data_IF_454172145442
#
_entry.id   IF_454172145442
#
_cell.length_a   1.000
_cell.length_b   1.000
_cell.length_c   1.000
_cell.angle_alpha   90.00
_cell.angle_beta   90.00
_cell.angle_gamma   90.00
#
_symmetry.space_group_name_H-M   'P 1'
#
loop_
_entity.id
_entity.type
_entity.pdbx_description
1 polymer ?
#
# COMPACT_ATOMS: atom_id res chain seq x y z
N UNK A 1 3.38 4.32 -10.17
CA UNK A 1 3.03 4.44 -8.61
C UNK A 1 2.10 4.52 -7.94
N UNK A 2 1.38 4.39 -6.94
CA UNK A 2 0.87 5.12 -5.72
C UNK A 2 0.76 6.53 -6.10
N UNK A 3 1.69 7.36 -5.94
CA UNK A 3 1.84 8.68 -6.18
C UNK A 3 1.01 9.13 -7.30
N UNK A 4 1.82 8.57 -8.57
CA UNK A 4 1.16 9.11 -9.91
C UNK A 4 -0.47 8.71 -10.35
N UNK A 5 -1.17 7.56 -9.27
CA UNK A 5 -2.09 7.69 -9.12
C UNK A 5 -3.31 8.23 -8.26
N UNK A 6 -2.63 8.78 -7.39
CA UNK A 6 -3.27 9.75 -6.24
C UNK A 6 -3.15 11.08 -6.73
N UNK A 7 -2.25 11.74 -7.63
CA UNK A 7 -2.54 12.87 -8.24
C UNK A 7 -3.45 12.90 -9.55
N UNK A 8 -2.76 11.90 -10.27
CA UNK A 8 -4.26 11.86 -11.45
C UNK A 8 -5.32 11.70 -10.72
N UNK A 9 -5.66 11.22 -9.62
CA UNK A 9 -7.61 11.14 -9.45
C UNK A 9 -8.00 12.80 -8.65
N UNK A 10 -7.03 13.40 -8.09
CA UNK A 10 -6.93 14.97 -7.90
C UNK A 10 -7.42 15.43 -8.87
N UNK A 11 -6.33 15.61 -10.30
CA UNK A 11 -6.71 16.02 -11.10
C UNK A 11 -8.34 16.20 -12.17
N UNK A 12 -7.84 14.79 -12.36
CA UNK A 12 -9.22 13.81 -12.84
C UNK A 12 -10.58 14.35 -12.20
N UNK A 13 -10.53 14.67 -10.87
CA UNK A 13 -11.82 14.96 -10.10
C UNK A 13 -12.14 16.63 -10.29
N UNK A 14 -11.36 17.73 -10.27
CA UNK A 14 -11.27 18.88 -10.78
C UNK A 14 -11.74 18.96 -11.93
N UNK A 15 -11.61 18.03 -12.87
CA UNK A 15 -12.19 18.15 -14.05
C UNK A 15 -11.05 18.39 -15.25
N UNK A 16 -9.78 17.79 -14.96
CA UNK A 16 -8.90 17.56 -15.73
C UNK A 16 -9.10 16.48 -16.58
N UNK A 17 -8.57 16.24 -17.99
CA UNK A 17 -8.13 15.04 -18.49
C UNK A 17 -7.00 14.60 -17.71
N UNK A 18 -6.80 13.51 -17.87
CA UNK A 18 -5.59 13.08 -16.97
C UNK A 18 -5.22 11.51 -18.00
N UNK A 19 -4.08 11.80 -18.67
CA UNK A 19 -3.36 10.10 -18.93
C UNK A 19 -2.22 10.24 -17.95
N UNK A 20 -1.51 8.56 -17.73
CA UNK A 20 -0.49 7.99 -16.88
C UNK A 20 -0.36 7.49 -17.86
N UNK A 21 1.34 7.41 -17.58
CA UNK A 21 2.52 7.14 -18.66
C UNK A 21 2.62 5.73 -17.74
N UNK A 22 3.26 4.69 -17.91
CA UNK A 22 3.77 4.01 -16.74
C UNK A 22 4.28 2.77 -18.22
N UNK A 23 5.68 2.78 -17.52
CA UNK A 23 6.83 2.15 -17.99
C UNK A 23 6.77 0.56 -17.93
N UNK A 24 5.98 0.35 -16.94
CA UNK A 24 5.60 -1.39 -17.12
C UNK A 24 4.31 -0.79 -16.40
N UNK A 25 3.60 -2.05 -15.63
CA UNK A 25 2.01 -2.28 -15.04
C UNK A 25 2.29 -1.37 -14.07
N UNK A 26 0.99 -0.56 -14.16
CA UNK A 26 0.37 0.80 -12.75
C UNK A 26 0.19 -0.67 -12.33
N UNK A 27 0.35 0.02 -10.46
CA UNK A 27 -0.39 -0.63 -9.58
C UNK A 27 0.47 -2.31 -9.29
N UNK A 28 1.33 -2.06 -9.36
CA UNK A 28 1.73 -3.44 -9.85
C UNK A 28 2.04 -4.19 -8.09
N UNK A 29 2.06 -4.17 -7.36
CA UNK A 29 1.94 -4.15 -6.10
C UNK A 29 0.60 -4.69 -5.36
N UNK A 30 -0.39 -4.44 -6.09
CA UNK A 30 -1.63 -4.49 -5.74
C UNK A 30 -1.89 -5.83 -6.58
N UNK A 31 -3.22 -6.91 -6.26
CA UNK A 31 -3.79 -8.06 -6.30
C UNK A 31 -4.41 -7.21 -8.28
N UNK A 32 -4.47 -7.99 -9.18
CA UNK A 32 -4.70 -7.73 -10.56
C UNK A 32 -6.20 -7.74 -10.33
N UNK A 33 -7.25 -8.65 -9.72
CA UNK A 33 -8.44 -8.27 -9.65
C UNK A 33 -8.81 -7.30 -8.88
N UNK A 34 -8.30 -6.83 -7.86
CA UNK A 34 -8.28 -5.48 -7.27
C UNK A 34 -7.96 -4.31 -8.20
N UNK A 35 -6.75 -4.15 -8.76
CA UNK A 35 -6.22 -3.34 -9.98
C UNK A 35 -8.04 -3.35 -10.58
N UNK A 36 -7.99 -4.35 -11.37
CA UNK A 36 -9.15 -3.52 -12.27
C UNK A 36 -10.38 -3.95 -11.73
N UNK A 37 -10.95 -4.16 -10.59
CA UNK A 37 -11.36 -2.87 -9.64
C UNK A 37 -11.65 -1.61 -9.91
N UNK A 38 -10.16 -0.93 -9.56
CA UNK A 38 -9.77 0.21 -9.38
C UNK A 38 -10.27 1.27 -10.49
N UNK A 39 -9.08 0.60 -11.59
CA UNK A 39 -9.27 1.30 -13.00
C UNK A 39 -10.68 1.24 -13.39
N UNK A 40 -11.16 0.60 -13.14
CA UNK A 40 -12.67 0.07 -14.08
C UNK A 40 -13.94 1.04 -13.18
N UNK A 41 -13.94 1.11 -12.24
CA UNK A 41 -14.70 1.68 -11.22
C UNK A 41 -14.53 3.16 -10.44
N UNK A 42 -12.66 3.01 -10.24
CA UNK A 42 -12.41 4.25 -9.51
C UNK A 42 -11.97 5.29 -10.62
N UNK A 43 -11.65 4.96 -11.52
CA UNK A 43 -10.46 5.70 -12.37
C UNK A 43 -10.77 5.72 -13.67
N UNK A 44 -12.25 5.13 -14.39
CA UNK A 44 -12.66 5.25 -15.26
C UNK A 44 -12.94 5.97 -16.13
N UNK A 45 -12.50 7.48 -15.86
CA UNK A 45 -12.46 9.09 -16.38
C UNK A 45 -10.53 8.86 -16.87
N UNK A 46 -10.24 8.49 -16.13
CA UNK A 46 -8.64 8.00 -16.72
C UNK A 46 -7.84 7.37 -17.49
N UNK A 47 -7.16 7.72 -18.64
CA UNK A 47 -6.08 7.33 -19.58
C UNK A 47 -5.30 6.64 -18.93
N UNK A 48 -4.97 5.15 -18.83
CA UNK A 48 -3.61 3.90 -18.35
C UNK A 48 -2.87 3.58 -19.71
N UNK A 49 -2.18 4.38 -19.62
CA UNK A 49 -1.14 3.93 -20.84
C UNK A 49 0.00 3.07 -20.28
N UNK A 50 0.12 1.86 -19.96
CA UNK A 50 1.02 1.04 -19.24
C UNK A 50 2.21 0.63 -20.30
N UNK A 51 2.88 0.00 -19.97
CA UNK A 51 4.04 -1.05 -21.00
C UNK A 51 4.69 0.41 -22.09
N UNK A 52 4.33 1.96 -21.91
CA UNK A 52 4.59 2.79 -22.45
C UNK A 52 5.73 4.12 -21.73
N UNK A 53 7.07 4.14 -22.44
CA UNK A 53 8.01 4.65 -22.10
C UNK A 53 7.82 6.23 -22.68
N UNK A 54 8.22 6.99 -21.92
CA UNK A 54 8.54 8.39 -22.39
C UNK A 54 9.98 9.09 -23.00
N UNK A 55 9.87 9.31 -24.68
CA UNK A 55 11.27 9.27 -25.27
C UNK A 55 11.19 10.74 -24.89
N UNK A 56 10.67 11.82 -25.32
CA UNK A 56 10.28 12.97 -25.43
C UNK A 56 9.38 13.93 -24.41
N UNK A 57 9.98 15.18 -23.39
CA UNK A 57 8.90 15.53 -22.78
C UNK A 57 8.97 17.39 -22.91
N UNK A 58 8.24 18.17 -23.32
CA UNK A 58 7.88 19.44 -23.23
C UNK A 58 7.88 20.09 -22.31
N UNK A 59 7.59 21.47 -22.22
CA UNK A 59 6.80 22.07 -20.93
C UNK A 59 5.01 21.73 -21.10
N UNK A 60 4.82 21.35 -22.31
CA UNK A 60 3.34 21.31 -22.59
C UNK A 60 2.77 19.94 -23.54
N UNK A 61 4.00 18.94 -23.79
CA UNK A 61 3.84 18.41 -24.81
C UNK A 61 4.68 17.26 -24.26
N UNK A 62 4.02 15.72 -24.28
CA UNK A 62 4.75 14.25 -24.15
C UNK A 62 4.78 13.66 -25.54
N UNK A 63 5.82 12.50 -25.88
CA UNK A 63 6.15 11.56 -27.08
C UNK A 63 6.26 10.47 -26.06
N UNK A 64 5.47 9.40 -26.38
CA UNK A 64 5.77 7.85 -26.07
C UNK A 64 6.87 7.37 -26.70
N UNK A 65 7.17 6.11 -26.79
CA UNK A 65 7.72 5.11 -27.49
C UNK A 65 6.92 4.58 -28.56
N UNK A 66 5.69 4.89 -28.43
CA UNK A 66 4.88 4.36 -29.34
C UNK A 66 4.55 5.42 -30.32
N UNK A 67 5.12 6.43 -30.75
CA UNK A 67 5.04 8.04 -31.13
C UNK A 67 3.20 8.35 -30.73
N UNK A 68 2.94 8.38 -29.60
CA UNK A 68 2.32 8.97 -29.30
C UNK A 68 2.02 10.82 -28.77
N UNK A 69 1.96 11.44 -29.51
CA UNK A 69 2.14 12.87 -28.27
C UNK A 69 0.73 13.28 -27.65
N UNK A 70 0.79 13.47 -26.34
CA UNK A 70 -0.40 13.90 -25.24
C UNK A 70 0.65 15.68 -25.38
N UNK A 71 -0.21 16.25 -25.64
CA UNK A 71 -0.74 17.48 -24.89
C UNK A 71 -1.05 17.66 -23.49
N UNK A 72 -0.56 18.92 -23.13
CA UNK A 72 -0.65 18.48 -21.66
C UNK A 72 0.87 19.19 -20.45
N UNK A 73 0.25 19.34 -19.59
CA UNK A 73 1.30 19.55 -18.76
C UNK A 73 2.01 18.37 -17.77
N UNK A 74 2.95 18.09 -18.08
CA UNK A 74 3.49 16.50 -17.37
C UNK A 74 4.09 16.65 -15.70
N UNK A 75 3.48 15.83 -15.59
CA UNK A 75 3.42 15.43 -13.84
C UNK A 75 4.92 14.43 -13.61
N UNK A 76 5.79 14.28 -13.02
CA UNK A 76 6.46 13.67 -12.89
C UNK A 76 6.45 12.83 -11.43
N UNK A 77 5.97 11.18 -11.47
CA UNK A 77 6.07 10.46 -10.20
C UNK A 77 6.85 8.70 -10.31
N UNK A 78 7.77 9.88 -10.94
CA UNK A 78 8.67 8.65 -11.45
C UNK A 78 9.53 7.77 -10.61
N UNK A 79 9.42 8.20 -9.37
CA UNK A 79 9.84 7.67 -8.00
C UNK A 79 11.36 8.63 -7.12
N UNK A 80 11.81 7.84 -6.42
CA UNK A 80 12.58 8.92 -5.09
C UNK A 80 14.08 8.76 -5.16
N UNK A 81 14.75 8.98 -5.07
CA UNK A 81 16.71 9.14 -4.80
C UNK A 81 16.59 9.22 -3.93
N UNK A 82 17.58 8.73 -2.63
CA UNK A 82 17.88 9.05 -1.36
C UNK A 82 18.91 10.00 -1.67
N UNK A 83 18.64 11.24 -0.49
CA UNK A 83 19.21 12.39 -0.50
C UNK A 83 21.07 11.63 0.53
N UNK A 84 21.64 10.96 0.23
CA UNK A 84 22.96 10.31 0.95
C UNK A 84 23.82 11.20 1.14
N UNK A 85 24.12 12.22 -0.36
CA UNK A 85 25.63 12.95 -0.34
C UNK A 85 26.13 13.48 0.77
N UNK A 86 25.41 13.78 2.01
CA UNK A 86 26.17 14.53 2.88
C UNK A 86 26.93 13.32 4.06
N UNK A 87 26.51 12.38 3.73
CA UNK A 87 26.94 11.15 5.06
C UNK A 87 27.68 10.00 3.96
N UNK A 88 27.76 10.31 2.82
CA UNK A 88 28.67 9.50 2.07
C UNK A 88 29.93 9.10 2.20
N UNK A 89 30.78 10.01 2.65
CA UNK A 89 32.22 9.88 3.38
C UNK A 89 32.42 9.04 4.95
N UNK A 90 31.40 9.16 5.47
CA UNK A 90 31.08 8.70 6.64
C UNK A 90 30.25 7.53 6.98
N UNK A 91 29.49 6.84 6.41
CA UNK A 91 28.53 5.07 5.93
C UNK A 91 28.82 4.67 5.07
N UNK A 92 28.59 3.45 4.79
CA UNK A 92 28.35 2.79 3.53
C UNK A 92 26.80 3.02 3.08
N UNK A 93 27.02 3.14 1.92
CA UNK A 93 25.30 3.44 0.99
C UNK A 93 25.31 2.10 0.26
N UNK A 94 23.96 1.87 0.18
CA UNK A 94 23.22 0.48 -0.85
C UNK A 94 24.00 1.08 -2.30
N UNK A 95 23.53 0.02 -3.43
CA UNK A 95 23.85 0.40 -4.71
C UNK A 95 22.60 1.25 -5.27
N UNK A 96 21.48 1.59 -4.53
CA UNK A 96 20.68 2.71 -4.80
C UNK A 96 20.54 3.65 -3.88
N UNK A 97 21.90 4.13 -3.41
CA UNK A 97 22.05 5.03 -2.56
C UNK A 97 21.45 5.45 -1.46
N UNK A 98 20.90 4.37 -1.40
CA UNK A 98 19.97 4.78 0.56
C UNK A 98 21.06 4.38 1.51
N UNK A 99 21.50 4.76 2.59
CA UNK A 99 21.94 4.09 3.45
C UNK A 99 22.30 2.93 4.13
N UNK A 100 23.01 2.14 4.15
CA UNK A 100 23.12 0.79 5.06
C UNK A 100 22.89 0.78 6.47
N UNK A 101 21.80 0.21 7.13
CA UNK A 101 21.58 -0.04 8.55
C UNK A 101 21.27 -1.70 9.01
N UNK A 102 21.31 -1.87 9.63
CA UNK A 102 21.35 -2.99 10.51
C UNK A 102 20.03 -2.97 11.15
N UNK A 103 19.12 -4.08 11.76
CA UNK A 103 17.87 -4.21 12.63
C UNK A 103 17.91 -2.86 13.55
N UNK A 104 18.90 -2.69 14.28
CA UNK A 104 18.66 -1.57 15.35
C UNK A 104 18.63 0.28 14.86
N UNK A 105 18.90 0.34 13.40
CA UNK A 105 18.78 1.73 13.09
C UNK A 105 20.12 2.11 12.49
N UNK A 106 21.24 1.72 13.21
CA UNK A 106 22.54 1.42 13.11
C UNK A 106 23.03 1.50 11.54
N UNK A 107 24.02 2.56 11.20
CA UNK A 107 24.74 2.99 10.24
C UNK A 107 25.79 1.32 10.56
N UNK A 108 26.74 1.60 8.90
CA UNK A 108 28.24 1.22 9.00
C UNK A 108 29.10 1.57 10.33
N UNK A 109 28.91 3.07 10.31
CA UNK A 109 29.74 3.87 11.46
C UNK A 109 29.38 3.62 12.99
N UNK A 110 29.62 3.17 13.81
CA UNK A 110 29.14 3.12 15.61
C UNK A 110 28.86 4.20 16.03
N UNK A 111 27.59 4.41 16.32
CA UNK A 111 26.95 5.14 17.44
C UNK A 111 26.49 6.29 16.46
N UNK A 112 26.18 6.27 14.92
CA UNK A 112 25.66 6.51 13.58
C UNK A 112 24.35 6.25 12.98
N UNK A 113 23.44 6.35 13.07
CA UNK A 113 21.83 6.09 13.34
C UNK A 113 21.22 6.90 12.19
N UNK A 114 20.46 6.22 11.30
CA UNK A 114 19.54 7.17 10.16
C UNK A 114 18.48 5.97 10.11
N UNK A 115 16.82 7.19 9.60
CA UNK A 115 15.67 6.38 9.57
C UNK A 115 14.91 7.51 8.88
N UNK A 116 13.94 6.99 8.55
CA UNK A 116 13.14 7.15 6.79
C UNK A 116 13.40 6.64 5.86
N UNK A 117 13.16 7.57 4.47
CA UNK A 117 13.40 7.17 3.23
C UNK A 117 15.16 7.47 3.06
N UNK A 118 15.50 8.03 3.96
CA UNK A 118 16.94 7.69 3.12
C UNK A 118 17.48 6.16 3.62
N UNK A 119 16.68 5.51 4.39
CA UNK A 119 17.75 4.13 4.44
C UNK A 119 16.83 2.89 3.61
N UNK A 120 16.14 3.27 2.35
CA UNK A 120 15.48 2.48 1.69
C UNK A 120 13.85 2.07 2.16
N UNK A 121 13.66 1.20 1.52
CA UNK A 121 12.26 0.25 2.25
C UNK A 121 10.99 0.87 1.44
N UNK A 122 9.95 1.46 2.80
CA UNK A 122 9.00 1.13 2.58
C UNK A 122 8.49 2.89 2.12
N UNK A 123 9.55 3.77 2.41
CA UNK A 123 9.44 5.23 2.35
C UNK A 123 7.93 5.44 2.91
N UNK A 124 7.40 5.38 4.07
CA UNK A 124 5.96 5.61 4.33
C UNK A 124 6.18 6.22 6.01
N UNK A 125 5.52 7.16 5.98
CA UNK A 125 5.56 8.42 7.23
C UNK A 125 5.40 7.24 8.46
N UNK A 126 4.90 6.02 8.76
CA UNK A 126 4.16 5.16 9.94
C UNK A 126 5.79 4.35 9.88
N UNK A 127 6.35 3.86 9.31
CA UNK A 127 7.75 3.50 9.05
C UNK A 127 8.51 3.94 9.39
N UNK A 128 8.90 5.61 8.84
CA UNK A 128 9.69 6.03 9.29
C UNK A 128 9.79 6.68 10.56
N UNK A 129 8.58 7.01 11.50
CA UNK A 129 8.42 7.00 12.99
C UNK A 129 8.97 5.64 13.41
N UNK A 130 8.52 4.63 13.06
CA UNK A 130 9.21 3.78 13.84
C UNK A 130 10.56 2.80 13.67
N UNK A 131 11.21 3.58 12.78
CA UNK A 131 12.85 3.32 12.71
C UNK A 131 13.78 4.24 13.58
N UNK A 132 13.02 5.92 13.54
CA UNK A 132 13.24 6.64 14.36
C UNK A 132 13.30 6.25 15.93
N UNK A 133 12.05 6.17 16.23
CA UNK A 133 12.10 5.73 17.63
C UNK A 133 13.08 4.48 17.91
N UNK A 134 13.21 3.43 16.92
CA UNK A 134 14.24 2.57 17.41
C UNK A 134 15.49 3.23 17.15
N UNK A 135 15.68 3.62 16.23
CA UNK A 135 17.42 4.59 16.22
C UNK A 135 17.47 5.29 18.01
N UNK A 136 16.33 6.17 18.35
CA UNK A 136 16.65 7.23 19.45
C UNK A 136 16.52 5.96 21.06
N UNK A 137 16.00 4.51 20.73
CA UNK A 137 16.10 4.05 22.14
C UNK A 137 17.09 3.25 22.06
N UNK A 138 17.86 2.53 20.92
CA UNK A 138 19.10 2.29 20.65
C UNK A 138 20.17 3.67 21.34
N UNK A 139 20.34 4.85 20.60
CA UNK A 139 21.08 5.52 21.48
C UNK A 139 21.24 6.06 22.50
N UNK A 140 19.69 5.73 23.43
CA UNK A 140 19.53 5.57 24.27
C UNK A 140 19.74 4.51 25.43
N UNK A 141 20.71 3.62 24.51
CA UNK A 141 21.08 2.14 25.73
C UNK A 141 19.74 1.59 25.88
N UNK A 142 18.55 1.68 24.83
CA UNK A 142 17.29 0.78 25.33
C UNK A 142 17.17 -0.08 23.81
N UNK A 143 18.04 -1.07 23.61
CA UNK A 143 17.72 -1.91 23.01
C UNK A 143 16.49 -2.52 22.07
N UNK A 144 16.32 -1.59 21.17
CA UNK A 144 14.95 -2.47 20.17
C UNK A 144 15.63 -2.44 18.46
N UNK A 145 14.47 -3.47 18.33
CA UNK A 145 14.38 -3.78 16.51
C UNK A 145 13.76 -4.14 15.85
N UNK A 146 13.34 -2.81 14.69
CA UNK A 146 12.40 -2.61 13.75
C UNK A 146 12.02 -4.14 13.21
N UNK A 147 10.66 -3.99 13.10
CA UNK A 147 9.87 -5.37 12.19
C UNK A 147 9.20 -4.91 11.24
N UNK A 148 9.57 -4.97 10.38
CA UNK A 148 9.07 -4.65 8.59
C UNK A 148 8.17 -6.21 8.13
N UNK A 149 6.78 -6.15 9.16
CA UNK A 149 6.11 -7.50 9.31
C UNK A 149 4.60 -6.84 8.95
N UNK A 150 3.47 -7.17 7.68
CA UNK A 150 2.06 -6.78 7.73
C UNK A 150 1.84 -5.44 8.15
N UNK A 151 2.92 -4.59 7.06
CA UNK A 151 2.63 -2.73 7.12
C UNK A 151 1.77 -2.47 6.21
N UNK A 152 0.73 -1.86 6.62
CA UNK A 152 -0.43 -1.40 5.93
C UNK A 152 -0.47 -0.48 5.50
N UNK A 153 -0.72 -0.20 3.92
CA UNK A 153 -0.91 0.74 3.05
C UNK A 153 -2.35 1.61 2.64
N UNK A 154 -2.03 2.27 1.95
CA UNK A 154 -3.37 3.13 1.51
C UNK A 154 -3.07 3.71 0.26
N UNK A 155 -4.03 3.69 -0.75
CA UNK A 155 -4.05 4.50 -2.24
C UNK A 155 -5.49 5.49 -1.75
N UNK A 156 -5.10 6.57 -1.60
CA UNK A 156 -6.02 7.79 -1.42
C UNK A 156 -6.45 8.04 -2.61
N UNK A 157 -7.80 7.28 -2.71
CA UNK A 157 -8.74 7.83 -3.78
C UNK A 157 -10.09 8.74 -3.39
N UNK A 158 -10.76 8.73 -4.07
CA UNK A 158 -12.68 9.52 -3.79
C UNK A 158 -12.71 8.09 -2.68
N UNK A 159 -13.00 6.81 -3.29
CA UNK A 159 -12.75 5.93 -2.26
C UNK A 159 -11.75 5.57 -1.41
N UNK A 160 -11.58 5.49 -0.44
CA UNK A 160 -10.16 4.73 -0.15
C UNK A 160 -9.59 3.07 -0.52
N UNK A 161 -8.72 2.90 -0.70
CA UNK A 161 -8.27 1.80 -1.31
C UNK A 161 -6.79 0.87 0.07
N UNK A 162 -7.56 0.21 0.94
CA UNK A 162 -6.08 0.05 1.97
C UNK A 162 -5.77 -1.48 1.66
N UNK A 163 -4.37 -1.80 1.75
CA UNK A 163 -4.21 -3.43 1.78
C UNK A 163 -3.00 -3.19 2.43
N UNK A 164 -2.74 -4.59 3.29
CA UNK A 164 -1.79 -5.16 4.11
C UNK A 164 -1.46 -6.68 3.36
N UNK A 165 -0.25 -6.96 3.37
CA UNK A 165 0.23 -8.56 3.06
C UNK A 165 1.52 -8.86 4.27
N UNK A 166 1.73 -10.08 5.19
CA UNK A 166 2.25 -10.48 5.36
C UNK A 166 3.41 -11.25 4.52
N UNK A 167 4.40 -10.27 4.19
CA UNK A 167 5.59 -11.28 3.61
C UNK A 167 6.52 -12.23 4.17
N UNK A 168 6.13 -12.47 5.47
CA UNK A 168 6.98 -13.44 6.24
C UNK A 168 6.12 -14.61 6.32
N UNK A 169 5.09 -14.37 6.14
CA UNK A 169 4.03 -15.84 5.59
C UNK A 169 4.15 -16.82 4.35
N UNK A 170 4.84 -17.37 4.64
CA UNK A 170 5.39 -18.13 3.12
C UNK A 170 4.29 -19.10 2.49
N UNK A 171 2.56 -18.63 2.53
CA UNK A 171 1.89 -19.49 2.37
C UNK A 171 1.93 -20.47 0.92
N UNK A 172 1.71 -21.74 1.19
CA UNK A 172 1.80 -22.27 -0.57
C UNK A 172 0.50 -22.13 -1.14
N UNK A 173 0.66 -22.38 -2.47
CA UNK A 173 -1.00 -21.86 -3.36
C UNK A 173 -1.86 -22.93 -2.97
N UNK A 174 -1.69 -24.51 -2.48
CA UNK A 174 -2.78 -25.23 -1.96
C UNK A 174 -2.90 -24.90 -0.68
N UNK A 175 -2.52 -24.33 -0.09
CA UNK A 175 -3.11 -23.89 1.70
C UNK A 175 -4.14 -22.56 1.80
N UNK A 176 -3.56 -22.13 0.40
CA UNK A 176 -4.13 -19.76 0.38
C UNK A 176 -5.42 -20.24 -0.06
N UNK A 177 -6.67 -19.59 0.69
CA UNK A 177 -7.58 -19.27 -0.04
C UNK A 177 -8.25 -17.93 0.13
N UNK A 178 -8.83 -17.28 -1.02
CA UNK A 178 -8.95 -16.32 -1.16
C UNK A 178 -10.20 -15.90 -1.23
N UNK A 179 -11.18 -14.97 -0.61
CA UNK A 179 -12.19 -15.04 -0.32
C UNK A 179 -12.69 -13.14 -0.77
N UNK A 180 -13.67 -12.84 -1.73
CA UNK A 180 -13.66 -11.85 -2.01
C UNK A 180 -15.46 -11.58 -2.02
N UNK A 181 -15.70 -10.05 -1.35
CA UNK A 181 -16.62 -9.66 -1.26
C UNK A 181 -17.29 -8.44 -2.10
N UNK A 182 -18.04 -8.15 -3.14
CA UNK A 182 -18.62 -7.02 -3.81
C UNK A 182 -18.97 -6.07 -2.86
N UNK A 183 -18.95 -5.16 -2.72
CA UNK A 183 -19.53 -3.97 -1.71
C UNK A 183 -19.18 -4.63 -0.39
N UNK A 184 -19.09 -3.13 0.33
CA UNK A 184 -18.74 -3.74 1.52
C UNK A 184 -19.56 -3.92 2.80
N UNK A 185 -20.82 -3.96 3.01
CA UNK A 185 -21.71 -4.35 4.00
C UNK A 185 -22.88 -5.56 3.83
N UNK A 186 -22.62 -5.99 2.13
CA UNK A 186 -23.37 -7.11 1.83
C UNK A 186 -25.11 -6.42 1.07
N UNK A 187 -25.69 -7.14 0.70
CA UNK A 187 -26.68 -6.54 0.03
C UNK A 187 -27.74 -6.34 1.56
N UNK A 188 -28.33 -5.01 1.19
CA UNK A 188 -29.35 -4.06 2.14
C UNK A 188 -28.68 -3.36 3.23
N UNK A 189 -27.11 -3.18 2.91
CA UNK A 189 -26.45 -1.95 4.04
C UNK A 189 -27.06 -1.07 3.57
N UNK A 190 -26.73 -0.12 4.63
CA UNK A 190 -26.97 1.13 4.34
C UNK A 190 -26.11 2.00 3.94
N UNK A 191 -24.94 1.79 3.83
CA UNK A 191 -23.66 2.88 3.04
C UNK A 191 -24.15 2.22 1.33
N UNK A 192 -24.78 0.97 1.18
CA UNK A 192 -25.03 0.55 -0.20
C UNK A 192 -26.11 0.98 -0.71
N UNK A 193 -27.06 1.60 0.15
CA UNK A 193 -28.41 2.62 -0.24
C UNK A 193 -27.75 4.09 -0.95
N UNK A 194 -27.00 4.82 0.30
CA UNK A 194 -26.81 5.63 0.07
C UNK A 194 -25.44 6.04 -1.05
N UNK A 195 -24.64 5.20 -1.20
CA UNK A 195 -23.30 5.41 -2.08
C UNK A 195 -23.35 4.16 -3.63
N UNK A 196 -24.74 3.86 -3.73
CA UNK A 196 -25.10 2.68 -4.87
C UNK A 196 -23.59 1.79 -4.80
N UNK A 197 -22.16 1.85 -5.14
CA UNK A 197 -21.75 0.74 -5.35
C UNK A 197 -20.51 1.74 -3.40
N UNK A 198 -20.08 0.16 -2.97
CA UNK A 198 -19.33 0.49 -1.50
C UNK A 198 -18.20 -0.43 -1.50
N UNK A 199 -17.95 -0.61 -2.82
CA UNK A 199 -16.30 -1.16 -3.05
C UNK A 199 -16.31 -2.34 -2.72
N UNK A 200 -15.01 -2.80 -2.52
CA UNK A 200 -14.72 -4.53 -3.00
C UNK A 200 -13.82 -5.12 -1.90
N UNK A 201 -13.76 -5.87 -1.12
CA UNK A 201 -12.78 -5.88 -0.26
C UNK A 201 -12.78 -7.73 -0.58
N UNK A 202 -11.45 -8.18 -0.13
CA UNK A 202 -10.53 -9.31 -0.48
C UNK A 202 -9.80 -9.72 0.30
N UNK A 203 -9.81 -11.18 1.14
CA UNK A 203 -8.78 -11.65 2.60
C UNK A 203 -8.44 -12.89 1.61
N UNK A 204 -7.12 -13.33 1.57
CA UNK A 204 -6.17 -13.74 1.78
C UNK A 204 -5.97 -15.01 2.82
N UNK A 205 -6.20 -16.38 3.39
CA UNK A 205 -6.33 -16.78 4.45
C UNK A 205 -5.29 -17.96 3.75
N UNK A 206 -4.18 -18.26 4.72
CA UNK A 206 -3.08 -19.41 5.14
C UNK A 206 -4.11 -20.30 6.22
N UNK A 207 -4.38 -20.97 5.73
CA UNK A 207 -5.19 -22.44 6.02
C UNK A 207 -4.61 -23.27 7.34
N UNK A 208 -3.70 -23.58 7.22
CA UNK A 208 -1.87 -24.62 7.63
C UNK A 208 -1.81 -23.53 8.65
N UNK A 209 -1.26 -22.81 8.61
CA UNK A 209 -1.09 -21.68 10.29
C UNK A 209 -2.20 -20.72 10.55
N UNK A 210 -3.11 -21.31 10.11
CA UNK A 210 -4.38 -20.70 10.73
C UNK A 210 -4.18 -19.20 10.86
N UNK A 211 -4.17 -18.16 10.06
CA UNK A 211 -3.53 -16.79 9.96
C UNK A 211 -4.23 -15.85 8.55
N UNK A 212 -4.33 -14.85 8.78
CA UNK A 212 -4.61 -13.58 7.64
C UNK A 212 -3.00 -13.64 6.65
N UNK A 213 -2.79 -14.37 5.34
CA UNK A 213 -2.32 -13.70 4.60
C UNK A 213 -2.07 -11.97 4.57
N UNK A 214 -3.38 -11.65 3.73
CA UNK A 214 -3.38 -10.61 2.71
C UNK A 214 -4.87 -10.17 2.77
N UNK A 215 -5.01 -8.53 2.78
CA UNK A 215 -6.12 -8.02 3.24
C UNK A 215 -6.23 -6.67 1.83
N UNK A 216 -7.24 -6.68 1.29
CA UNK A 216 -7.34 -5.58 0.25
C UNK A 216 -8.70 -4.98 0.53
N UNK A 217 -8.99 -3.97 0.65
CA UNK A 217 -10.11 -3.16 1.21
C UNK A 217 -10.77 -1.83 0.58
N UNK A 218 -11.22 -1.83 -0.45
CA UNK A 218 -12.41 -0.81 -1.21
C UNK A 218 -13.23 -0.32 -0.49
N UNK A 219 -13.07 0.72 0.56
CA UNK A 219 -14.13 1.19 1.30
C UNK A 219 -14.08 2.93 1.52
N UNK A 220 -15.17 3.42 2.34
CA UNK A 220 -15.35 4.51 2.80
C UNK A 220 -14.18 4.56 4.26
N UNK A 221 -14.19 3.09 4.87
CA UNK A 221 -13.64 3.07 6.49
C UNK A 221 -12.52 2.00 6.25
N UNK A 222 -11.66 1.83 4.86
CA UNK A 222 -10.45 0.67 4.31
C UNK A 222 -9.52 0.94 5.52
N UNK A 223 -9.27 2.63 5.63
CA UNK A 223 -8.01 2.79 5.90
C UNK A 223 -7.98 2.49 7.59
N UNK A 224 -9.40 2.59 8.29
CA UNK A 224 -8.96 2.41 9.95
C UNK A 224 -9.48 0.92 9.79
N UNK A 225 -9.84 0.04 9.62
CA UNK A 225 -10.21 -1.32 9.35
C UNK A 225 -9.19 -2.30 8.53
N UNK A 226 -7.97 -1.77 7.99
CA UNK A 226 -6.92 -2.47 7.47
C UNK A 226 -5.83 -2.21 8.63
N UNK A 227 -5.62 -0.87 8.98
CA UNK A 227 -5.04 -0.58 10.16
C UNK A 227 -5.25 -1.38 11.56
N UNK A 228 -5.99 -1.75 12.18
CA UNK A 228 -6.52 -2.73 13.13
C UNK A 228 -6.07 -4.13 12.78
N UNK A 229 -6.56 -4.40 11.43
CA UNK A 229 -6.12 -5.96 11.50
C UNK A 229 -4.82 -6.05 11.05
N UNK A 230 -4.12 -4.98 10.59
CA UNK A 230 -3.14 -5.21 10.19
C UNK A 230 -1.93 -5.41 11.85
N UNK A 231 -2.72 -4.52 12.72
CA UNK A 231 -1.81 -4.78 14.29
C UNK A 231 -2.09 -6.65 14.38
N UNK A 232 -2.80 -6.70 14.05
CA UNK A 232 -3.66 -8.52 14.78
C UNK A 232 -2.89 -9.77 13.79
N UNK A 233 -2.52 -8.78 12.73
CA UNK A 233 -1.45 -10.08 11.89
C UNK A 233 -0.16 -9.89 12.60
N UNK A 234 0.16 -8.78 12.85
CA UNK A 234 1.34 -8.01 13.39
C UNK A 234 2.09 -8.61 14.89
N UNK A 235 1.15 -9.30 15.81
CA UNK A 235 0.95 -9.62 16.82
C UNK A 235 0.58 -11.07 16.61
N UNK A 236 0.90 -11.72 14.94
CA UNK A 236 0.55 -13.10 14.82
C UNK A 236 -0.58 -13.80 15.64
N UNK A 237 -1.78 -13.05 15.83
CA UNK A 237 -3.27 -13.56 16.02
C UNK A 237 -3.86 -14.64 15.64
N UNK A 238 -4.11 -15.85 15.79
CA UNK A 238 -4.55 -16.55 15.03
C UNK A 238 -6.13 -16.47 14.39
N UNK A 239 -6.19 -17.40 13.59
CA UNK A 239 -7.77 -16.45 12.85
C UNK A 239 -9.19 -16.55 13.97
N UNK A 240 -8.63 -17.91 14.76
CA UNK A 240 -10.03 -18.32 16.12
C UNK A 240 -10.16 -17.07 17.11
N UNK A 241 -8.84 -16.30 17.23
CA UNK A 241 -9.08 -14.88 18.34
C UNK A 241 -10.22 -14.43 17.77
N UNK A 242 -9.77 -14.14 16.19
CA UNK A 242 -10.93 -13.04 15.41
C UNK A 242 -12.47 -12.85 15.95
N UNK A 243 -12.97 -14.12 16.44
CA UNK A 243 -14.23 -14.76 16.79
C UNK A 243 -14.67 -13.88 17.84
N UNK A 244 -13.78 -13.37 18.55
CA UNK A 244 -13.84 -12.91 19.82
C UNK A 244 -14.23 -11.15 19.87
N UNK A 245 -13.98 -11.05 18.72
CA UNK A 245 -14.04 -9.03 18.21
C UNK A 245 -15.38 -9.07 18.29
N UNK A 246 -16.49 -7.74 18.66
CA UNK A 246 -17.21 -7.66 18.50
C UNK A 246 -17.42 -6.15 17.15
N UNK A 247 -17.70 -6.40 16.19
CA UNK A 247 -18.06 -4.83 15.52
C UNK A 247 -18.74 -4.04 15.29
N UNK A 248 -18.84 -2.89 15.77
CA UNK A 248 -20.08 -1.54 15.88
C UNK A 248 -20.92 -2.14 14.50
N UNK A 249 -21.87 -2.09 14.52
CA UNK A 249 -23.43 -2.27 13.80
C UNK A 249 -24.23 -1.09 13.73
N UNK A 250 -24.53 -0.58 12.60
CA UNK A 250 -24.19 -0.70 11.20
C UNK A 250 -22.40 -0.20 10.67
N UNK A 251 -21.79 -0.70 10.20
CA UNK A 251 -20.62 -0.51 9.64
C UNK A 251 -20.67 -0.83 7.96
N UNK A 252 -19.40 0.01 7.40
CA UNK A 252 -19.33 -0.41 6.54
C UNK A 252 -17.71 -1.52 6.01
N UNK A 253 -18.02 -2.28 6.91
CA UNK A 253 -17.10 -3.58 7.04
C UNK A 253 -17.36 -4.84 6.66
N UNK A 254 -16.61 -5.24 5.33
CA UNK A 254 -16.86 -6.68 4.64
C UNK A 254 -15.93 -7.36 5.49
N UNK A 255 -14.71 -7.01 6.24
CA UNK A 255 -13.83 -7.39 6.58
C UNK A 255 -14.14 -8.76 7.86
N UNK A 256 -14.47 -8.35 8.35
CA UNK A 256 -14.78 -9.28 9.71
C UNK A 256 -15.99 -10.49 9.29
N UNK A 257 -16.60 -9.72 8.17
CA UNK A 257 -17.69 -11.14 7.98
C UNK A 257 -17.35 -11.62 7.47
N UNK A 258 -16.27 -11.44 6.62
CA UNK A 258 -15.02 -12.54 5.87
C UNK A 258 -14.36 -13.96 6.82
N UNK A 259 -13.60 -12.60 7.75
CA UNK A 259 -12.83 -13.51 8.78
C UNK A 259 -13.72 -14.16 9.73
N UNK A 260 -15.54 -14.41 10.13
CA UNK A 260 -15.94 -14.89 10.52
C UNK A 260 -16.85 -15.94 9.94
N UNK A 261 -16.83 -15.33 8.59
CA UNK A 261 -17.04 -16.66 7.66
C UNK A 261 -16.04 -17.76 7.26
N UNK A 262 -14.41 -17.93 7.94
CA UNK A 262 -13.74 -19.04 8.48
C UNK A 262 -13.89 -19.58 9.50
N UNK A 263 -14.88 -19.40 9.82
CA UNK A 263 -14.84 -20.29 11.29
C UNK A 263 -16.36 -21.13 11.06
N UNK A 264 -16.44 -21.39 10.25
CA UNK A 264 -17.84 -22.33 9.61
C UNK A 264 -17.51 -23.36 8.93
#
# INVERSE_FOLDING_TARGET
GIIAVEVANIYSTLGSEVNIIARSKALKEIDSDIKDYIFKNLLSEINILEETDVVECEKNKVITNKNEELEGVPFFATGRVANSEIVRDIVELNPDNTLKVNEMMETTKEHVYAAGDVTGGYQLTPVARMEGITAARNMANYPNKVVYHAIPQTLSLNTEVSFVEDEKNNCSEEDKVDIGIPGIAGPGAFWKILSGDTGYTKISFDKKQNKIKKINSISPSSVSDVAYLSYLMRINSPLDEYGDFLEIHPSTDANYKIIKSMWL
#
